data_IF_246649209688
#
_entry.id   IF_246649209688
#
_cell.length_a   1.000
_cell.length_b   1.000
_cell.length_c   1.000
_cell.angle_alpha   90.00
_cell.angle_beta   90.00
_cell.angle_gamma   90.00
#
_symmetry.space_group_name_H-M   'P 1'
#
loop_
_entity.id
_entity.type
_entity.pdbx_description
1 polymer ?
#
# COMPACT_ATOMS: atom_id res chain seq x y z
N UNK A 1 -27.44 3.38 -2.25
CA UNK A 1 -27.32 3.96 -1.42
C UNK A 1 -26.32 5.14 -1.80
N UNK A 2 -26.16 6.32 -1.97
CA UNK A 2 -25.29 7.21 -2.16
C UNK A 2 -24.35 7.37 -1.11
N UNK A 3 -23.05 6.77 -0.60
CA UNK A 3 -22.73 7.21 1.34
C UNK A 3 -21.80 8.52 0.25
N UNK A 4 -21.86 9.39 1.37
CA UNK A 4 -21.10 10.59 1.49
C UNK A 4 -19.73 10.61 1.89
N UNK A 5 -18.70 11.20 1.43
CA UNK A 5 -17.50 11.18 1.86
C UNK A 5 -17.31 12.60 2.12
N UNK A 6 -16.28 13.24 3.24
CA UNK A 6 -16.89 14.49 3.73
C UNK A 6 -15.48 15.06 4.36
N UNK A 7 -14.58 16.11 4.13
CA UNK A 7 -13.66 16.08 5.15
C UNK A 7 -14.32 17.07 6.37
N UNK A 8 -13.84 16.69 7.89
CA UNK A 8 -13.97 17.18 8.77
C UNK A 8 -12.65 17.89 9.59
N UNK A 9 -13.12 18.54 9.60
CA UNK A 9 -12.07 19.42 11.14
C UNK A 9 -11.65 19.08 12.36
N UNK A 10 -10.78 18.41 12.71
CA UNK A 10 -10.72 17.96 14.06
C UNK A 10 -10.12 18.95 15.17
N UNK A 11 -9.13 19.90 14.63
CA UNK A 11 -8.72 20.77 15.06
C UNK A 11 -7.78 21.99 14.62
N UNK A 12 -7.38 22.88 15.08
CA UNK A 12 -7.28 24.35 14.14
C UNK A 12 -5.48 23.66 13.50
N UNK A 13 -5.60 24.32 12.71
CA UNK A 13 -3.99 23.94 11.49
C UNK A 13 -3.19 22.86 11.36
N UNK A 14 -5.01 21.50 11.66
CA UNK A 14 -3.99 19.90 11.29
C UNK A 14 -5.12 19.82 9.84
N UNK A 15 -4.39 19.10 9.32
CA UNK A 15 -5.11 18.37 7.94
C UNK A 15 -6.72 18.01 7.76
N UNK A 16 -7.34 18.32 6.81
CA UNK A 16 -8.44 17.83 7.44
C UNK A 16 -8.89 16.33 6.89
N UNK A 17 -9.19 15.82 7.92
CA UNK A 17 -10.19 13.83 8.34
C UNK A 17 -11.03 14.20 7.11
N UNK A 18 -10.89 12.45 6.91
CA UNK A 18 -11.64 11.99 5.79
C UNK A 18 -12.38 11.22 6.63
N UNK A 19 -13.75 11.33 6.39
CA UNK A 19 -14.58 10.54 6.71
C UNK A 19 -15.92 9.89 6.15
N UNK A 20 -16.50 8.49 5.99
CA UNK A 20 -17.67 8.57 5.59
C UNK A 20 -19.03 8.78 6.99
N UNK A 21 -19.93 9.01 6.16
CA UNK A 21 -21.62 9.55 6.73
C UNK A 21 -22.43 8.16 6.60
N UNK A 22 -22.47 7.43 7.74
CA UNK A 22 -23.30 6.23 7.71
C UNK A 22 -24.56 6.40 7.96
N UNK A 23 -24.60 7.95 8.63
CA UNK A 23 -26.25 8.22 9.37
C UNK A 23 -25.92 9.70 9.62
N UNK A 24 -27.32 10.51 9.50
CA UNK A 24 -27.21 12.18 10.39
C UNK A 24 -28.52 11.55 10.95
N UNK A 25 -27.97 12.27 12.40
CA UNK A 25 -29.40 12.21 13.52
C UNK A 25 -29.39 13.84 13.91
N UNK A 26 -30.56 13.99 14.35
CA UNK A 26 -30.83 15.51 14.49
C UNK A 26 -31.35 15.00 16.19
N UNK A 27 -30.26 15.39 17.13
CA UNK A 27 -30.33 15.94 18.01
C UNK A 27 -30.84 16.78 19.20
N UNK A 28 -31.93 17.21 19.67
CA UNK A 28 -32.14 18.53 20.22
C UNK A 28 -32.17 19.81 19.45
N UNK A 29 -31.92 19.55 18.59
CA UNK A 29 -31.78 20.95 17.32
C UNK A 29 -30.48 20.92 16.77
N UNK A 30 -29.44 20.20 17.47
CA UNK A 30 -28.29 19.44 16.49
C UNK A 30 -27.97 18.69 15.72
N UNK A 31 -27.29 18.98 15.11
CA UNK A 31 -26.84 17.64 13.75
C UNK A 31 -25.54 16.92 13.90
N UNK A 32 -26.24 15.75 14.02
CA UNK A 32 -24.65 14.60 14.56
C UNK A 32 -24.28 13.55 13.15
N UNK A 33 -23.74 13.32 13.00
CA UNK A 33 -23.27 12.48 11.88
C UNK A 33 -22.44 10.87 12.92
N UNK A 34 -23.48 10.03 12.29
CA UNK A 34 -22.72 8.80 12.47
C UNK A 34 -21.54 8.26 11.30
N UNK A 35 -20.07 8.23 11.84
CA UNK A 35 -18.88 8.48 10.58
C UNK A 35 -18.07 7.34 11.07
N UNK A 36 -17.95 6.78 9.65
CA UNK A 36 -16.56 5.61 9.89
C UNK A 36 -14.69 6.79 9.54
N UNK A 37 -13.57 6.47 10.03
CA UNK A 37 -12.82 7.16 9.98
C UNK A 37 -12.37 6.88 8.91
N UNK A 38 -11.32 7.56 7.63
CA UNK A 38 -9.59 7.02 7.34
C UNK A 38 -9.09 7.26 7.40
N UNK A 39 -7.62 6.52 7.72
CA UNK A 39 -6.58 7.40 8.13
C UNK A 39 -5.40 7.18 6.56
N UNK A 40 -4.58 8.57 6.55
CA UNK A 40 -3.78 8.37 5.59
C UNK A 40 -2.19 7.66 5.75
N UNK A 41 -1.55 7.56 5.15
CA UNK A 41 -0.23 6.54 5.57
C UNK A 41 0.42 7.37 6.54
N UNK A 42 0.72 8.69 6.56
CA UNK A 42 1.18 9.40 7.98
C UNK A 42 0.61 8.83 9.41
N UNK A 43 -0.78 8.55 8.96
CA UNK A 43 -1.12 8.48 10.42
C UNK A 43 -1.07 6.63 10.73
N UNK A 44 -0.13 6.08 9.80
CA UNK A 44 -0.20 4.18 10.14
C UNK A 44 1.24 3.97 10.57
N UNK A 45 1.22 3.31 11.48
CA UNK A 45 2.48 2.70 11.41
C UNK A 45 3.54 1.89 10.51
N UNK A 46 4.59 2.12 10.19
CA UNK A 46 5.53 1.72 9.57
C UNK A 46 5.81 0.50 8.85
N UNK A 47 5.84 -0.12 9.88
CA UNK A 47 5.61 -1.59 9.95
C UNK A 47 4.27 -2.36 9.25
N UNK A 48 3.36 -1.29 9.62
CA UNK A 48 2.16 -2.12 8.48
C UNK A 48 2.50 -1.49 7.38
N UNK A 49 2.79 0.04 7.07
CA UNK A 49 2.97 0.37 5.60
C UNK A 49 3.69 -0.19 5.13
N UNK A 50 4.91 -1.03 5.17
CA UNK A 50 5.78 -2.62 4.24
C UNK A 50 4.93 -3.81 4.02
N UNK A 51 3.87 -4.08 5.08
CA UNK A 51 2.93 -5.15 4.71
C UNK A 51 1.97 -4.01 3.11
N UNK A 52 1.34 -3.17 3.67
CA UNK A 52 0.19 -2.70 2.99
C UNK A 52 0.86 -2.26 1.13
N UNK A 53 2.47 -1.70 1.35
CA UNK A 53 3.44 -1.39 0.02
C UNK A 53 3.35 -3.22 -0.95
N UNK A 54 3.41 -4.27 -0.26
CA UNK A 54 3.63 -5.70 -0.75
C UNK A 54 2.23 -6.25 -1.05
N UNK A 55 0.95 -5.76 -0.31
CA UNK A 55 0.08 -6.47 -0.71
C UNK A 55 -0.25 -6.44 -2.47
N UNK A 56 0.07 -7.30 -2.84
CA UNK A 56 -0.45 -7.93 -4.15
C UNK A 56 -1.61 -7.75 -4.46
N UNK A 57 -2.89 -7.47 -5.76
CA UNK A 57 -4.00 -7.62 -6.10
C UNK A 57 -3.70 -9.35 -5.76
N UNK A 58 -4.43 -9.99 -5.00
CA UNK A 58 -4.97 -11.33 -5.28
C UNK A 58 -5.16 -11.68 -6.02
N UNK A 59 -5.73 -10.99 -7.65
CA UNK A 59 -6.48 -11.19 -8.75
C UNK A 59 -5.56 -11.50 -9.75
N UNK A 60 -4.14 -10.71 -9.46
CA UNK A 60 -2.58 -11.01 -10.23
C UNK A 60 -2.27 -12.64 -10.31
N UNK A 61 -2.29 -12.77 -9.24
CA UNK A 61 -1.73 -14.08 -9.62
C UNK A 61 -2.67 -15.08 -10.25
N UNK A 62 -4.14 -15.15 -10.19
CA UNK A 62 -4.85 -16.02 -11.45
C UNK A 62 -4.56 -15.99 -12.43
N UNK A 63 -4.23 -14.14 -13.13
CA UNK A 63 -3.91 -14.17 -14.18
C UNK A 63 -2.62 -14.51 -15.19
N UNK A 64 -1.52 -14.63 -14.17
CA UNK A 64 -0.48 -15.12 -14.36
C UNK A 64 -0.05 -16.48 -14.58
N UNK A 65 -0.80 -17.31 -13.77
CA UNK A 65 -1.10 -19.23 -13.82
C UNK A 65 -1.69 -19.51 -15.09
N UNK A 66 -2.68 -18.40 -15.56
CA UNK A 66 -3.69 -18.62 -16.71
C UNK A 66 -2.58 -18.37 -18.12
N UNK A 67 -1.75 -17.61 -17.76
CA UNK A 67 -0.66 -17.68 -19.39
C UNK A 67 0.90 -18.06 -19.13
N UNK A 68 0.91 -19.01 -17.95
CA UNK A 68 1.89 -19.63 -18.03
C UNK A 68 1.68 -21.06 -18.74
N UNK A 69 0.56 -21.62 -18.48
CA UNK A 69 0.21 -23.08 -19.40
C UNK A 69 -0.31 -22.79 -20.63
N UNK A 70 0.23 -22.34 -21.21
CA UNK A 70 0.29 -22.35 -22.92
C UNK A 70 1.83 -22.08 -23.66
N UNK A 71 2.75 -22.44 -22.72
CA UNK A 71 4.64 -22.39 -23.41
C UNK A 71 4.97 -23.67 -22.49
N UNK A 72 4.86 -24.57 -23.26
CA UNK A 72 5.66 -25.63 -23.02
C UNK A 72 5.50 -27.01 -23.41
N UNK A 73 5.29 -27.17 -24.82
CA UNK A 73 5.31 -28.55 -25.71
C UNK A 73 6.32 -29.07 -25.81
N UNK A 74 6.84 -30.06 -24.99
CA UNK A 74 7.75 -30.92 -25.80
C UNK A 74 9.73 -30.63 -26.20
N UNK A 75 10.20 -31.25 -24.66
CA UNK A 75 11.16 -32.18 -25.35
C UNK A 75 11.88 -32.96 -24.03
N UNK A 76 12.10 -34.43 -24.55
CA UNK A 76 12.62 -35.64 -23.44
C UNK A 76 13.85 -35.46 -22.69
N UNK A 77 14.18 -36.04 -21.58
CA UNK A 77 15.29 -36.81 -21.32
C UNK A 77 15.94 -36.65 -19.66
N UNK A 78 16.52 -38.18 -19.22
CA UNK A 78 16.17 -38.64 -18.01
C UNK A 78 17.76 -37.61 -17.78
N UNK A 79 18.07 -37.61 -16.04
CA UNK A 79 18.92 -38.56 -15.52
C UNK A 79 18.97 -37.95 -14.01
N UNK A 80 19.75 -39.03 -12.89
CA UNK A 80 20.10 -38.54 -11.91
C UNK A 80 21.21 -38.37 -12.02
N UNK A 81 21.76 -37.90 -10.37
CA UNK A 81 22.66 -37.70 -9.25
C UNK A 81 23.45 -36.86 -8.74
N UNK A 82 23.61 -37.30 -7.63
CA UNK A 82 23.72 -36.96 -6.15
C UNK A 82 25.30 -36.16 -5.75
N UNK A 83 25.57 -35.15 -5.09
CA UNK A 83 27.00 -34.90 -4.03
C UNK A 83 28.27 -34.45 -4.47
N UNK A 84 28.42 -33.42 -2.93
CA UNK A 84 29.61 -33.28 -3.00
C UNK A 84 30.79 -32.29 -3.68
N UNK A 85 31.90 -31.56 -3.00
CA UNK A 85 32.37 -30.75 -2.03
C UNK A 85 33.63 -30.51 -2.14
N UNK A 86 34.17 -29.58 -1.34
CA UNK A 86 35.69 -28.98 -0.60
C UNK A 86 36.19 -28.35 -1.92
N UNK A 87 37.35 -27.40 -1.26
CA UNK A 87 37.94 -27.24 -0.20
C UNK A 87 39.22 -27.10 -0.16
N UNK A 88 39.65 -26.05 0.41
CA UNK A 88 41.25 -26.24 0.95
C UNK A 88 42.23 -24.90 0.55
N UNK A 89 42.44 -23.55 0.48
CA UNK A 89 44.16 -23.41 1.79
C UNK A 89 45.57 -23.29 1.31
N UNK A 90 45.45 -21.84 1.34
CA UNK A 90 46.91 -21.49 2.22
C UNK A 90 47.19 -19.88 1.87
N UNK A 91 47.82 -19.02 2.59
CA UNK A 91 49.04 -19.29 3.79
C UNK A 91 50.46 -18.72 2.52
N UNK A 92 51.31 -17.74 2.80
CA UNK A 92 51.32 -16.91 4.23
C UNK A 92 52.11 -15.71 3.67
N UNK A 93 52.20 -15.13 5.04
CA UNK A 93 53.18 -13.62 5.50
C UNK A 93 54.38 -12.84 4.56
N UNK A 94 54.19 -11.63 4.11
CA UNK A 94 54.98 -10.71 5.21
C UNK A 94 54.82 -9.35 4.73
N UNK A 95 55.28 -8.54 6.05
CA UNK A 95 55.06 -7.22 6.52
C UNK A 95 56.87 -6.72 6.97
N UNK A 96 56.33 -5.41 5.99
CA UNK A 96 57.52 -3.74 6.48
C UNK A 96 56.76 -2.79 5.52
N UNK A 97 57.27 -1.61 6.22
CA UNK A 97 56.47 -0.24 6.09
C UNK A 97 57.52 0.65 5.55
N UNK A 98 57.08 1.53 4.76
CA UNK A 98 57.15 3.49 4.39
C UNK A 98 56.36 4.00 3.85
N UNK A 99 56.60 5.12 4.95
CA UNK A 99 55.78 6.21 4.86
C UNK A 99 55.34 7.10 3.65
N UNK A 100 54.78 7.68 3.26
CA UNK A 100 54.56 8.78 2.69
C UNK A 100 53.02 9.59 1.65
N UNK A 101 52.28 9.87 2.13
CA UNK A 101 51.16 11.15 2.22
C UNK A 101 50.09 10.74 0.60
N UNK A 102 49.26 10.33 1.36
CA UNK A 102 48.19 10.06 -0.11
C UNK A 102 47.49 11.48 0.21
N UNK A 103 46.91 12.31 -0.71
CA UNK A 103 45.94 12.94 -0.78
C UNK A 103 44.43 12.20 -1.05
N UNK A 104 43.94 12.34 -0.24
CA UNK A 104 42.60 11.56 -0.36
C UNK A 104 41.38 12.47 -1.39
N UNK A 105 41.21 12.02 -2.75
CA UNK A 105 40.11 12.51 -3.25
C UNK A 105 38.73 12.22 -2.89
N UNK A 106 38.03 13.54 -2.59
CA UNK A 106 36.92 13.44 -2.37
C UNK A 106 35.87 12.33 -3.07
N UNK A 107 35.04 11.52 -1.76
CA UNK A 107 33.93 10.01 -2.14
C UNK A 107 32.61 10.75 -2.65
N UNK A 108 32.79 10.82 -4.04
CA UNK A 108 31.35 11.34 -5.35
C UNK A 108 30.62 10.48 -4.35
N UNK A 109 29.41 11.45 -4.14
CA UNK A 109 28.32 11.65 -3.30
C UNK A 109 27.71 9.73 -4.19
N UNK A 110 27.23 8.75 -3.21
CA UNK A 110 26.79 7.64 -3.67
C UNK A 110 25.30 7.69 -4.22
N UNK A 111 24.97 7.36 -4.96
CA UNK A 111 23.65 7.35 -5.64
C UNK A 111 22.87 6.75 -4.82
N UNK A 112 21.35 7.09 -4.29
CA UNK A 112 20.98 6.29 -2.87
C UNK A 112 20.36 4.81 -3.44
N UNK A 113 20.79 4.05 -3.02
CA UNK A 113 20.59 2.25 -3.34
C UNK A 113 18.73 2.46 -3.63
N UNK A 114 18.13 2.67 -4.71
CA UNK A 114 16.53 2.98 -4.71
C UNK A 114 16.18 1.28 -4.48
N UNK A 115 15.44 1.89 -3.26
CA UNK A 115 14.61 0.72 -2.22
C UNK A 115 13.65 0.44 -3.53
N UNK A 116 13.42 -0.85 -3.37
CA UNK A 116 12.93 -1.94 -4.36
C UNK A 116 11.42 -0.69 -4.32
N UNK A 117 11.10 -0.93 -5.50
CA UNK A 117 10.03 0.16 -5.62
C UNK A 117 8.58 -0.70 -5.73
N UNK A 118 8.22 -0.51 -4.58
CA UNK A 118 6.90 -1.82 -4.23
C UNK A 118 5.62 -1.29 -4.61
N UNK A 119 5.09 -1.72 -5.72
CA UNK A 119 3.72 -0.73 -5.94
C UNK A 119 2.29 -1.67 -5.69
N UNK A 120 2.64 -2.62 -4.63
CA UNK A 120 1.57 -2.79 -3.81
C UNK A 120 -0.08 -2.24 -3.37
N UNK A 121 -0.94 -2.16 -3.35
CA UNK A 121 -1.75 -1.22 -2.97
C UNK A 121 -2.13 0.00 -3.89
N UNK A 122 -1.42 0.01 -5.18
CA UNK A 122 -1.48 1.08 -6.15
C UNK A 122 -2.46 0.66 -6.80
N UNK A 123 -3.21 1.69 -7.77
CA UNK A 123 -3.97 1.19 -9.16
C UNK A 123 -3.31 0.58 -10.17
N UNK A 124 -3.89 -0.04 -10.83
CA UNK A 124 -3.01 -1.00 -12.21
C UNK A 124 -2.57 0.28 -13.36
N UNK A 125 -1.27 0.00 -13.60
CA UNK A 125 -0.68 0.91 -14.59
C UNK A 125 0.71 1.71 -13.38
N UNK A 126 0.12 2.19 -12.34
CA UNK A 126 1.10 2.64 -11.77
C UNK A 126 2.59 2.50 -12.18
N UNK A 127 2.85 1.57 -12.32
CA UNK A 127 4.29 0.92 -12.81
C UNK A 127 4.85 1.75 -14.06
N UNK A 128 3.91 2.32 -14.77
CA UNK A 128 4.51 3.06 -15.37
C UNK A 128 4.78 4.55 -15.31
N UNK A 129 4.27 5.23 -14.05
CA UNK A 129 4.10 6.53 -14.39
C UNK A 129 5.51 6.99 -13.57
N UNK A 130 6.03 8.47 -13.41
CA UNK A 130 6.80 9.11 -13.21
C UNK A 130 7.14 8.65 -11.55
N UNK A 131 8.14 9.07 -11.00
CA UNK A 131 8.48 8.80 -9.39
C UNK A 131 7.21 9.84 -8.47
N UNK A 132 7.27 10.99 -9.15
CA UNK A 132 6.41 12.13 -8.33
C UNK A 132 4.92 11.65 -8.70
N UNK A 133 4.86 11.58 -9.88
CA UNK A 133 2.75 10.79 -9.84
C UNK A 133 2.94 9.14 -8.86
N UNK A 134 4.04 8.43 -8.99
CA UNK A 134 3.21 7.31 -7.68
C UNK A 134 3.36 7.99 -6.42
N UNK A 135 4.21 9.10 -6.23
CA UNK A 135 4.44 9.79 -4.93
C UNK A 135 2.88 10.42 -4.76
N UNK A 136 2.62 11.19 -5.76
CA UNK A 136 1.20 11.79 -5.82
C UNK A 136 -0.28 10.69 -5.47
N UNK A 137 0.19 10.03 -6.22
CA UNK A 137 -1.02 8.68 -6.12
C UNK A 137 -1.10 8.40 -4.27
N UNK A 138 0.19 7.77 -3.92
CA UNK A 138 0.33 7.05 -2.62
C UNK A 138 0.11 8.50 -1.85
N UNK A 139 0.01 9.82 -1.70
CA UNK A 139 -0.77 10.81 -1.25
C UNK A 139 -2.46 10.51 -1.12
N UNK A 140 -2.77 9.73 -2.28
CA UNK A 140 -4.24 9.61 -2.31
C UNK A 140 -5.10 8.12 -1.85
N UNK A 141 -3.93 7.54 -1.09
CA UNK A 141 -4.25 5.98 -0.70
C UNK A 141 -4.91 6.37 1.09
N UNK A 142 -5.64 5.56 1.25
CA UNK A 142 -6.52 5.96 2.38
C UNK A 142 -7.07 4.21 2.99
N UNK A 143 -6.78 4.04 4.20
CA UNK A 143 -7.32 2.63 5.01
C UNK A 143 -8.48 3.15 5.88
N UNK A 144 -9.20 2.28 5.64
CA UNK A 144 -10.57 2.74 6.09
C UNK A 144 -10.66 1.77 7.84
N UNK A 145 -11.22 2.55 8.27
CA UNK A 145 -11.62 1.75 10.40
C UNK A 145 -12.76 1.64 10.10
N UNK A 146 -13.02 0.35 10.89
CA UNK A 146 -14.39 -0.51 11.43
C UNK A 146 -14.74 0.48 12.13
N UNK A 147 -14.17 1.14 12.79
CA UNK A 147 -14.72 1.77 13.89
C UNK A 147 -15.44 3.10 13.46
N UNK A 148 -17.01 3.04 14.23
CA UNK A 148 -17.81 4.31 13.63
C UNK A 148 -17.32 4.94 15.26
N UNK A 149 -17.44 6.72 14.46
CA UNK A 149 -17.69 7.49 15.83
C UNK A 149 -19.01 8.87 15.64
N UNK A 150 -19.46 9.17 16.66
CA UNK A 150 -20.58 10.28 16.42
C UNK A 150 -20.01 11.50 16.77
N UNK A 151 -20.44 12.49 15.56
CA UNK A 151 -19.43 13.86 15.52
C UNK A 151 -20.68 15.03 15.19
N UNK A 152 -20.47 16.13 15.50
CA UNK A 152 -21.08 17.55 15.41
C UNK A 152 -20.64 17.67 13.83
N UNK A 153 -22.19 17.74 13.25
CA UNK A 153 -22.03 18.14 11.29
C UNK A 153 -21.67 19.53 11.52
N UNK A 154 -21.24 20.18 12.04
CA UNK A 154 -20.97 21.74 12.19
C UNK A 154 -19.20 21.90 11.71
N UNK A 155 -18.33 20.07 12.28
CA UNK A 155 -16.87 20.40 11.74
C UNK A 155 -16.90 19.78 10.45
N UNK A 156 -18.09 19.75 9.48
CA UNK A 156 -18.04 19.04 8.10
C UNK A 156 -17.87 20.25 7.22
N UNK A 157 -16.43 20.64 6.40
CA UNK A 157 -15.96 21.41 5.81
C UNK A 157 -16.10 21.22 4.15
N UNK A 158 -16.29 20.10 3.91
CA UNK A 158 -16.34 19.39 2.09
C UNK A 158 -16.91 18.43 1.87
N UNK A 159 -17.24 18.07 0.32
CA UNK A 159 -16.96 16.84 0.38
C UNK A 159 -16.03 16.35 -0.57
N UNK A 160 -15.44 14.82 -0.39
CA UNK A 160 -14.90 14.58 -1.31
C UNK A 160 -15.09 13.07 -1.99
N UNK A 161 -14.66 12.69 -2.87
CA UNK A 161 -14.91 10.84 -3.31
C UNK A 161 -13.85 10.17 -2.57
N UNK A 162 -14.32 9.61 -2.46
CA UNK A 162 -13.35 8.03 -1.73
C UNK A 162 -14.10 6.78 -2.80
N UNK A 163 -13.34 6.01 -3.11
CA UNK A 163 -13.85 4.76 -3.51
C UNK A 163 -12.97 3.24 -3.38
N UNK A 164 -13.44 2.24 -3.19
CA UNK A 164 -13.03 1.08 -2.55
C UNK A 164 -11.86 0.78 -4.04
N UNK A 165 -10.40 0.62 -4.00
CA UNK A 165 -9.33 0.17 -4.98
C UNK A 165 -10.20 -1.15 -6.20
N UNK A 166 -10.79 -1.40 -6.93
CA UNK A 166 -11.05 -2.15 -7.78
C UNK A 166 -9.90 -2.77 -8.68
N UNK A 167 -10.58 -3.80 -9.32
CA UNK A 167 -9.01 -4.20 -9.91
C UNK A 167 -9.36 -3.79 -11.68
N UNK A 168 -10.02 -2.90 -11.67
CA UNK A 168 -10.05 -2.20 -12.78
C UNK A 168 -9.89 -0.77 -13.17
N UNK A 169 -9.48 -0.04 -11.98
CA UNK A 169 -9.19 1.13 -11.76
C UNK A 169 -7.79 1.67 -12.00
N UNK A 170 -7.70 2.40 -12.77
CA UNK A 170 -6.31 3.27 -12.96
C UNK A 170 -5.62 4.55 -12.18
N UNK A 171 -4.68 4.60 -12.55
CA UNK A 171 -4.00 6.10 -11.90
C UNK A 171 -4.78 7.11 -12.06
N UNK A 172 -5.01 6.84 -13.61
CA UNK A 172 -5.77 8.51 -14.27
C UNK A 172 -6.94 9.26 -13.79
N UNK A 173 -7.65 7.67 -12.70
CA UNK A 173 -8.86 8.10 -12.46
C UNK A 173 -8.73 9.21 -11.04
N UNK A 174 -7.41 9.13 -10.70
CA UNK A 174 -7.20 9.33 -9.02
C UNK A 174 -6.32 11.06 -9.22
N UNK A 175 -5.40 11.02 -10.72
CA UNK A 175 -4.60 11.90 -10.71
C UNK A 175 -5.02 13.04 -11.16
N UNK A 176 -6.07 12.83 -12.31
CA UNK A 176 -7.09 13.83 -13.02
C UNK A 176 -7.75 14.41 -12.00
N UNK A 177 -8.30 14.26 -11.22
CA UNK A 177 -9.48 14.62 -10.63
C UNK A 177 -8.92 14.93 -9.07
N UNK A 178 -9.41 16.24 -8.79
CA UNK A 178 -8.81 16.74 -7.16
C UNK A 178 -9.98 15.71 -6.27
N UNK A 179 -9.31 16.07 -4.74
CA UNK A 179 -10.32 15.34 -4.41
C UNK A 179 -10.87 14.05 -4.19
N UNK A 180 -10.05 13.14 -4.73
CA UNK A 180 -10.52 11.78 -5.15
C UNK A 180 -9.19 10.74 -4.40
N UNK A 181 -9.71 9.99 -3.84
CA UNK A 181 -8.62 8.85 -2.96
C UNK A 181 -9.46 7.54 -3.43
N UNK A 182 -8.54 6.19 -2.78
CA UNK A 182 -8.94 5.16 -3.00
C UNK A 182 -8.48 4.64 -1.37
N UNK A 183 -9.10 3.16 -1.12
CA UNK A 183 -8.21 2.59 -0.13
C UNK A 183 -8.81 1.19 -0.62
N UNK A 184 -7.89 0.26 -0.27
CA UNK A 184 -8.30 -1.12 -0.27
C UNK A 184 -7.75 -1.87 1.24
N UNK A 185 -7.48 -1.55 1.95
CA UNK A 185 -7.19 -1.91 3.26
C UNK A 185 -7.90 -1.35 4.17
N UNK A 186 -8.64 -2.09 5.51
CA UNK A 186 -9.31 -1.91 6.87
C UNK A 186 -7.46 -1.88 7.75
N UNK A 187 -7.83 -0.44 8.55
CA UNK A 187 -6.77 -0.01 9.64
C UNK A 187 -7.62 -0.37 10.68
N UNK A 188 -7.41 -0.94 11.61
CA UNK A 188 -7.93 -1.69 13.07
C UNK A 188 -6.78 -0.82 14.09
N UNK A 189 -7.17 0.41 14.58
CA UNK A 189 -6.00 1.01 15.27
C UNK A 189 -6.11 0.50 16.72
N UNK A 190 -6.64 -0.52 16.99
CA UNK A 190 -7.00 -1.01 18.44
C UNK A 190 -5.92 -2.04 18.08
N UNK A 191 -5.91 -2.66 17.30
CA UNK A 191 -5.10 -4.33 17.32
C UNK A 191 -3.92 -3.92 16.26
N UNK A 192 -3.88 -2.46 15.87
CA UNK A 192 -2.75 -2.24 15.43
C UNK A 192 -2.63 -3.51 14.03
N UNK A 193 -3.70 -3.41 13.13
CA UNK A 193 -3.30 -4.50 12.25
C UNK A 193 -3.90 -4.23 10.72
N UNK A 194 -3.75 -4.23 9.34
CA UNK A 194 -4.29 -4.37 8.38
C UNK A 194 -4.90 -5.45 7.87
N UNK A 195 -6.21 -5.29 7.83
CA UNK A 195 -6.97 -6.35 6.37
C UNK A 195 -7.22 -6.17 4.95
N UNK A 196 -7.34 -6.75 4.49
CA UNK A 196 -8.16 -6.92 3.13
C UNK A 196 -9.98 -6.31 3.48
N UNK A 197 -10.08 -5.51 2.92
CA UNK A 197 -12.06 -5.53 2.71
C UNK A 197 -12.06 -6.54 1.91
N UNK A 198 -13.15 -6.83 2.81
CA UNK A 198 -13.53 -8.64 1.96
C UNK A 198 -14.64 -7.91 1.11
N UNK A 199 -14.92 -7.46 0.44
CA UNK A 199 -15.96 -7.08 -1.15
C UNK A 199 -15.92 -8.31 -1.88
N UNK A 200 -14.95 -9.19 -1.52
CA UNK A 200 -15.20 -10.62 -1.95
C UNK A 200 -16.06 -11.62 -1.19
N UNK A 201 -17.33 -11.74 -1.32
CA UNK A 201 -17.73 -12.97 -0.58
C UNK A 201 -16.98 -13.88 -1.09
N UNK A 202 -16.09 -14.60 -0.37
CA UNK A 202 -15.95 -16.74 -0.60
C UNK A 202 -17.51 -17.15 -0.22
N UNK A 203 -17.57 -17.47 -1.26
CA UNK A 203 -18.55 -18.39 -1.12
C UNK A 203 -17.99 -19.91 -1.12
N UNK A 204 -17.55 -20.35 0.08
CA UNK A 204 -16.87 -21.92 0.23
C UNK A 204 -17.86 -22.61 0.95
N UNK A 205 -17.46 -24.16 0.01
CA UNK A 205 -18.59 -25.13 0.62
C UNK A 205 -19.18 -25.41 2.66
N UNK A 206 -18.12 -24.36 3.00
CA UNK A 206 -17.68 -25.10 4.98
C UNK A 206 -18.88 -23.60 5.27
N UNK A 207 -19.60 -22.52 4.47
CA UNK A 207 -20.59 -22.05 4.68
C UNK A 207 -21.65 -22.03 4.50
N UNK A 208 -22.36 -22.96 3.91
CA UNK A 208 -23.55 -23.17 2.87
C UNK A 208 -24.25 -23.95 4.51
N UNK A 209 -25.19 -23.47 5.03
CA UNK A 209 -26.44 -24.64 6.05
C UNK A 209 -27.07 -25.08 5.19
#
# INVERSE_FOLDING_TARGET
MIFYYVYFEQAANQPYQIRRIEELQKVRGDVEARVVCFYRRRDIPENLLKIADQADRAETKSKRNLLNTKKSSETNGDNKTEAKQNGVENKDEAMEVDESTEVKPEPQPETPQSDPQHFGGLPLGAEKLSPSDVHLLRQRELFMSRQCETLSAINIRGKCSVVFLSSVETPDMYLNREDTYFYSLVYDPTNETLIADKGAIEVGEKHQA
#
